data_IF_712216511690
#
_entry.id   IF_712216511690
#
_cell.length_a   1.000
_cell.length_b   1.000
_cell.length_c   1.000
_cell.angle_alpha   90.00
_cell.angle_beta   90.00
_cell.angle_gamma   90.00
#
_symmetry.space_group_name_H-M   'P 1'
#
loop_
_entity.id
_entity.type
_entity.pdbx_description
1 polymer ?
#
# COMPACT_ATOMS: atom_id res chain seq x y z
N UNK A 1 -12.30 45.19 -25.18
CA UNK A 1 -12.42 43.45 -25.30
C UNK A 1 -11.09 42.90 -24.46
N UNK A 2 -10.30 43.71 -23.62
CA UNK A 2 -9.27 43.17 -22.99
C UNK A 2 -9.23 42.92 -21.69
N UNK A 3 -10.55 43.54 -21.01
CA UNK A 3 -10.74 42.53 -19.46
C UNK A 3 -11.38 41.70 -19.50
N UNK A 4 -12.59 40.93 -20.18
CA UNK A 4 -13.07 39.79 -20.25
C UNK A 4 -11.99 38.35 -20.51
N UNK A 5 -11.04 38.96 -21.44
CA UNK A 5 -9.81 37.89 -21.44
C UNK A 5 -8.58 37.53 -20.15
N UNK A 6 -8.86 38.68 -19.33
CA UNK A 6 -8.22 38.45 -18.04
C UNK A 6 -8.46 37.97 -16.77
N UNK A 7 -9.97 38.08 -16.97
CA UNK A 7 -10.49 37.26 -16.17
C UNK A 7 -10.81 35.82 -16.59
N UNK A 8 -11.09 35.29 -17.86
CA UNK A 8 -11.05 33.78 -17.94
C UNK A 8 -9.58 33.23 -17.77
N UNK A 9 -8.60 34.08 -18.22
CA UNK A 9 -7.38 33.85 -17.46
C UNK A 9 -6.77 33.24 -16.14
N UNK A 10 -7.24 34.39 -15.10
CA UNK A 10 -6.90 33.98 -13.95
C UNK A 10 -7.88 33.10 -13.29
N UNK A 11 -9.16 32.61 -13.68
CA UNK A 11 -10.10 31.60 -13.55
C UNK A 11 -9.59 30.17 -13.99
N UNK A 12 -8.52 30.37 -15.19
CA UNK A 12 -7.85 28.80 -15.84
C UNK A 12 -6.84 28.57 -14.88
N UNK A 13 -6.15 30.01 -14.42
CA UNK A 13 -4.80 29.71 -12.86
C UNK A 13 -5.43 29.01 -11.95
N UNK A 14 -6.18 29.48 -11.75
CA UNK A 14 -7.11 29.15 -10.50
C UNK A 14 -7.44 27.73 -10.93
N UNK A 15 -8.18 27.02 -11.67
CA UNK A 15 -8.78 25.58 -12.05
C UNK A 15 -7.07 24.82 -11.78
N UNK A 16 -6.45 25.32 -12.53
CA UNK A 16 -4.46 24.82 -12.75
C UNK A 16 -4.19 24.32 -10.93
N UNK A 17 -4.20 25.51 -10.43
CA UNK A 17 -3.57 25.70 -8.98
C UNK A 17 -4.51 24.40 -7.98
N UNK A 18 -6.02 24.68 -8.30
CA UNK A 18 -6.68 23.53 -7.34
C UNK A 18 -6.27 22.54 -7.71
N UNK A 19 -6.25 22.16 -8.92
CA UNK A 19 -5.71 20.44 -9.93
C UNK A 19 -4.84 20.17 -8.96
N UNK A 20 -3.89 20.78 -9.16
CA UNK A 20 -2.23 20.36 -9.12
C UNK A 20 -2.18 20.40 -7.11
N UNK A 21 -2.97 21.43 -6.37
CA UNK A 21 -3.47 20.66 -4.97
C UNK A 21 -3.97 19.22 -4.65
N UNK A 22 -4.89 18.90 -5.51
CA UNK A 22 -5.89 17.79 -5.16
C UNK A 22 -4.88 16.78 -5.61
N UNK A 23 -4.07 16.44 -6.75
CA UNK A 23 -3.27 15.37 -7.20
C UNK A 23 -2.14 15.15 -6.30
N UNK A 24 -1.04 16.43 -5.83
CA UNK A 24 -0.93 16.51 -4.62
C UNK A 24 -0.89 15.80 -3.63
N UNK A 25 -2.09 16.23 -2.74
CA UNK A 25 -2.91 15.45 -2.24
C UNK A 25 -3.36 14.01 -2.25
N UNK A 26 -3.39 13.15 -3.35
CA UNK A 26 -4.03 11.97 -3.86
C UNK A 26 -2.46 11.27 -3.95
N UNK A 27 -1.43 11.61 -4.42
CA UNK A 27 0.24 11.14 -4.31
C UNK A 27 0.68 10.87 -2.75
N UNK A 28 0.46 12.43 -2.22
CA UNK A 28 0.51 12.28 -0.62
C UNK A 28 0.15 10.88 -0.17
N UNK A 29 -1.39 10.58 0.12
CA UNK A 29 -2.01 9.63 0.98
C UNK A 29 -1.83 8.46 0.10
N UNK A 30 -1.57 8.18 -1.57
CA UNK A 30 -0.74 6.79 -1.88
C UNK A 30 0.52 6.39 -1.42
N UNK A 31 1.05 7.22 -0.92
CA UNK A 31 2.68 7.42 -0.40
C UNK A 31 2.55 6.58 1.08
N UNK A 32 1.39 7.18 1.46
CA UNK A 32 1.58 7.12 2.53
C UNK A 32 0.73 5.05 3.19
N UNK A 33 -0.36 4.93 1.87
CA UNK A 33 -0.73 3.84 1.97
C UNK A 33 0.51 2.52 1.88
N UNK A 34 1.21 2.83 1.01
CA UNK A 34 2.48 1.95 0.60
C UNK A 34 3.35 2.01 2.27
N UNK A 35 3.63 3.09 2.49
CA UNK A 35 4.39 3.06 3.92
C UNK A 35 3.57 2.09 5.01
N UNK A 36 2.02 2.77 5.30
CA UNK A 36 1.48 2.01 6.03
C UNK A 36 1.48 0.17 5.44
N UNK A 37 1.55 -0.42 4.16
CA UNK A 37 1.79 -1.42 3.60
C UNK A 37 3.24 -2.55 4.44
N UNK A 38 4.30 -1.66 3.69
CA UNK A 38 5.29 -1.71 4.19
C UNK A 38 5.47 -2.68 5.56
N UNK A 39 5.03 -1.13 6.45
CA UNK A 39 5.13 -1.73 8.17
C UNK A 39 4.52 -2.88 8.44
N UNK A 40 3.07 -3.53 7.72
CA UNK A 40 2.50 -4.74 7.87
C UNK A 40 3.31 -6.27 7.13
N UNK A 41 4.52 -5.73 6.56
CA UNK A 41 5.27 -7.02 5.71
C UNK A 41 6.61 -6.94 6.55
N UNK A 42 6.55 -7.94 7.52
CA UNK A 42 7.81 -8.77 8.23
C UNK A 42 9.35 -8.18 7.72
N UNK A 43 9.52 -8.54 6.20
CA UNK A 43 10.53 -8.61 6.01
C UNK A 43 11.08 -7.15 6.04
N UNK A 44 9.82 -6.21 5.15
CA UNK A 44 10.05 -4.70 5.22
C UNK A 44 10.32 -3.75 5.99
N UNK A 45 9.99 -4.03 7.56
CA UNK A 45 9.51 -3.13 8.55
C UNK A 45 10.91 -2.58 8.72
N UNK A 46 12.25 -2.80 8.50
CA UNK A 46 13.44 -2.30 8.79
C UNK A 46 14.26 -1.98 7.72
N UNK A 47 13.38 -1.85 6.51
CA UNK A 47 13.54 -1.08 5.06
C UNK A 47 13.14 -0.22 4.55
N UNK A 48 13.13 1.49 5.62
CA UNK A 48 13.00 2.28 4.90
C UNK A 48 12.39 2.82 3.04
N UNK A 49 13.82 2.53 2.63
CA UNK A 49 13.95 2.71 1.14
C UNK A 49 13.32 1.59 0.05
N UNK A 50 12.49 0.53 0.66
CA UNK A 50 11.91 -0.12 -0.05
C UNK A 50 11.15 0.32 -1.40
N UNK A 51 11.09 -0.19 -2.81
CA UNK A 51 11.11 0.41 -3.94
C UNK A 51 8.85 -0.07 -3.82
N UNK A 52 8.14 0.39 -4.48
CA UNK A 52 6.99 0.48 -4.42
C UNK A 52 6.48 -1.30 -4.67
N UNK A 53 7.42 -1.72 -5.97
CA UNK A 53 7.23 -3.21 -6.26
C UNK A 53 7.72 -3.81 -5.60
N UNK A 54 8.79 -3.57 -4.82
CA UNK A 54 8.80 -4.74 -3.64
C UNK A 54 8.46 -4.92 -2.68
N UNK A 55 7.20 -3.56 -2.34
CA UNK A 55 6.60 -3.18 -1.47
C UNK A 55 5.58 -4.36 -1.69
N UNK A 56 5.00 -4.41 -3.21
CA UNK A 56 3.80 -4.89 -3.17
C UNK A 56 3.84 -6.56 -3.75
N UNK A 57 5.47 -7.16 -4.14
CA UNK A 57 5.87 -8.07 -4.52
C UNK A 57 6.00 -9.03 -2.76
N UNK A 58 6.63 -8.32 -1.87
CA UNK A 58 6.83 -8.62 -0.36
C UNK A 58 5.40 -9.11 0.26
N UNK A 59 4.62 -7.84 -0.07
CA UNK A 59 3.38 -8.29 0.91
C UNK A 59 2.59 -8.96 0.33
N UNK A 60 2.59 -9.70 -1.36
CA UNK A 60 1.79 -10.57 -1.64
C UNK A 60 2.64 -11.98 -1.06
N UNK A 61 3.50 -11.83 -1.68
CA UNK A 61 4.31 -13.40 -0.55
C UNK A 61 3.87 -13.61 1.12
N UNK A 62 3.91 -12.60 1.77
CA UNK A 62 3.65 -12.90 3.12
C UNK A 62 1.98 -13.26 2.92
N UNK A 63 1.36 -13.25 2.29
CA UNK A 63 0.02 -13.60 2.43
C UNK A 63 -0.14 -15.27 2.03
N UNK A 64 0.50 -15.20 1.11
CA UNK A 64 0.45 -17.08 0.53
C UNK A 64 1.53 -17.47 1.62
N UNK A 65 2.90 -16.88 2.25
CA UNK A 65 3.17 -17.81 3.48
C UNK A 65 2.23 -17.91 4.38
N UNK A 66 1.39 -16.69 5.09
CA UNK A 66 0.64 -17.21 6.20
C UNK A 66 -0.83 -18.19 5.66
N UNK A 67 -0.57 -18.36 4.61
CA UNK A 67 -2.12 -19.05 4.32
C UNK A 67 -1.32 -20.54 4.45
N UNK A 68 -0.13 -20.65 3.81
CA UNK A 68 0.14 -21.99 3.73
C UNK A 68 0.80 -22.73 5.24
N UNK A 69 1.43 -21.55 6.17
CA UNK A 69 1.37 -21.66 6.95
C UNK A 69 -0.04 -22.06 8.21
N UNK A 70 -0.89 -21.67 7.72
CA UNK A 70 -2.16 -22.31 7.96
C UNK A 70 -2.73 -23.34 7.27
N UNK A 71 -2.35 -24.04 6.58
CA UNK A 71 -2.49 -25.04 6.05
C UNK A 71 -1.74 -26.40 6.72
N UNK A 72 -0.17 -25.64 6.76
CA UNK A 72 0.78 -26.54 7.14
C UNK A 72 0.24 -26.90 8.87
N UNK A 73 0.15 -25.45 9.71
CA UNK A 73 0.28 -25.46 11.27
C UNK A 73 -0.93 -26.25 11.48
N UNK A 74 -1.98 -26.41 10.75
CA UNK A 74 -3.45 -27.25 11.39
C UNK A 74 -2.58 -28.69 11.05
N UNK A 75 -2.43 -28.94 9.78
CA UNK A 75 -2.41 -30.53 9.54
C UNK A 75 -0.90 -31.35 10.21
N UNK A 76 0.46 -30.69 10.39
CA UNK A 76 1.18 -31.25 11.14
C UNK A 76 1.39 -30.94 12.40
N UNK A 77 0.84 -30.16 12.96
CA UNK A 77 0.72 -30.12 14.51
C UNK A 77 -0.58 -31.09 14.81
N UNK A 78 -1.74 -31.47 13.91
CA UNK A 78 -2.42 -32.72 14.23
C UNK A 78 -1.92 -34.29 13.73
N UNK A 79 -0.81 -33.84 13.23
CA UNK A 79 -0.21 -35.35 12.73
C UNK A 79 0.94 -35.42 13.80
N UNK A 80 1.56 -34.68 14.19
CA UNK A 80 2.69 -34.46 15.10
C UNK A 80 2.27 -35.16 16.87
N UNK A 81 0.67 -34.69 16.63
CA UNK A 81 0.25 -35.17 18.43
C UNK A 81 0.11 -36.35 18.99
N UNK A 82 1.43 -36.91 20.00
CA UNK A 82 1.76 -37.75 20.36
C UNK A 82 0.82 -38.62 21.19
N UNK A 83 -0.50 -38.34 21.11
CA UNK A 83 -1.70 -39.04 22.19
C UNK A 83 -2.79 -38.89 21.42
N UNK A 84 -2.87 -39.91 20.30
CA UNK A 84 -5.11 -40.34 20.66
C UNK A 84 -4.92 -41.47 20.48
N UNK A 85 -4.67 -42.07 21.88
CA UNK A 85 -4.82 -43.50 22.37
C UNK A 85 -5.71 -43.60 22.51
N UNK A 86 -6.92 -43.51 22.43
CA UNK A 86 -8.25 -44.69 22.00
C UNK A 86 -9.24 -44.30 21.59
#
# INVERSE_FOLDING_TARGET
FSSRNSVEVEDEEERRRTHNVMERQRRNELKNCFMRLRDNVPELTRNEKASKVVILKKARDCIFNLEDDTHRGGWDLWLKWPNHRK
#
